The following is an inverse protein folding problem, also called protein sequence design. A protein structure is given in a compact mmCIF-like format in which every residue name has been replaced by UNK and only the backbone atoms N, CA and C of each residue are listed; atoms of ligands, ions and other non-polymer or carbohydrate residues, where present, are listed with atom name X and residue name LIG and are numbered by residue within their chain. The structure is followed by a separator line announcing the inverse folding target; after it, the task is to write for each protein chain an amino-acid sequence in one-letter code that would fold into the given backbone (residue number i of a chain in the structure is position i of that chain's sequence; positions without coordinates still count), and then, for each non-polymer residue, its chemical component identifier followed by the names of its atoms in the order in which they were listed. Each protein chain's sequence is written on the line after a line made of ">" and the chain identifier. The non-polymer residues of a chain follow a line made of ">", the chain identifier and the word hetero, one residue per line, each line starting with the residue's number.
data_IF_155443142366
#
_entry.id   IF_155443142366
#
_cell.length_a   1.000
_cell.length_b   1.000
_cell.length_c   1.000
_cell.angle_alpha   90.00
_cell.angle_beta   90.00
_cell.angle_gamma   90.00
#
_symmetry.space_group_name_H-M   'P 1'
#
loop_
_entity.id
_entity.type
_entity.pdbx_description
1 polymer ?
#
# COMPACT_ATOMS: atom_id res chain seq x y z
N UNK A 1 -25.92 -42.66 -9.27
CA UNK A 1 -24.81 -42.02 -8.58
C UNK A 1 -24.79 -42.57 -7.09
N UNK A 2 -23.41 -43.31 -7.52
CA UNK A 2 -22.70 -44.20 -6.00
C UNK A 2 -22.80 -42.51 -4.93
N UNK A 3 -23.08 -42.92 -3.61
CA UNK A 3 -23.28 -42.14 -2.41
C UNK A 3 -21.70 -41.82 -2.07
N UNK A 4 -20.74 -42.40 -2.62
CA UNK A 4 -19.06 -42.09 -2.44
C UNK A 4 -18.83 -40.78 -3.29
N UNK A 5 -19.34 -41.05 -4.46
CA UNK A 5 -19.36 -39.36 -5.40
C UNK A 5 -19.87 -38.18 -4.64
N UNK A 6 -20.72 -38.48 -4.00
CA UNK A 6 -21.39 -37.50 -3.70
C UNK A 6 -20.53 -36.43 -2.53
N UNK A 7 -19.91 -37.77 -1.44
CA UNK A 7 -19.29 -37.24 -0.49
C UNK A 7 -17.80 -36.52 -1.12
N UNK A 8 -17.24 -36.93 -2.15
CA UNK A 8 -16.00 -36.38 -2.62
C UNK A 8 -16.54 -34.91 -3.19
N UNK A 9 -17.92 -35.04 -4.31
CA UNK A 9 -18.22 -33.45 -4.40
C UNK A 9 -18.09 -32.31 -3.33
N UNK A 10 -19.02 -32.73 -2.13
CA UNK A 10 -18.96 -32.26 -0.80
C UNK A 10 -17.86 -31.95 -0.60
N UNK A 11 -16.96 -32.92 -0.49
CA UNK A 11 -15.46 -32.57 0.01
C UNK A 11 -14.80 -31.41 -0.78
N UNK A 12 -14.84 -31.23 -2.21
CA UNK A 12 -14.13 -30.51 -2.88
C UNK A 12 -15.01 -29.43 -2.41
N UNK A 13 -16.36 -28.83 -2.71
CA UNK A 13 -16.41 -27.61 -2.53
C UNK A 13 -16.16 -26.96 -1.04
N UNK A 14 -16.06 -28.09 -0.16
CA UNK A 14 -15.84 -27.33 1.02
C UNK A 14 -14.17 -26.94 1.05
N UNK A 15 -13.28 -27.16 0.12
CA UNK A 15 -12.16 -26.94 -0.11
C UNK A 15 -12.02 -25.84 -1.00
N UNK A 16 -12.78 -25.72 -1.72
CA UNK A 16 -13.51 -24.28 -2.71
C UNK A 16 -13.28 -23.13 -1.67
N UNK A 17 -14.62 -22.94 -0.93
CA UNK A 17 -15.12 -22.29 0.24
C UNK A 17 -14.26 -22.02 1.20
N UNK A 18 -13.41 -23.00 1.42
CA UNK A 18 -12.30 -22.20 2.34
C UNK A 18 -11.34 -21.56 1.91
N UNK A 19 -10.56 -22.00 0.26
CA UNK A 19 -9.77 -21.51 -0.48
C UNK A 19 -10.13 -20.04 -0.32
N UNK A 20 -11.64 -19.88 -0.96
CA UNK A 20 -11.93 -18.22 -1.48
C UNK A 20 -12.03 -17.32 -0.64
N UNK A 21 -12.54 -18.09 1.24
CA UNK A 21 -11.89 -17.36 2.37
C UNK A 21 -10.97 -17.02 2.75
N UNK A 22 -9.95 -17.97 2.61
CA UNK A 22 -8.53 -17.41 2.58
C UNK A 22 -7.80 -16.49 1.33
N UNK A 23 -8.22 -16.58 0.65
CA UNK A 23 -8.19 -15.57 -0.85
C UNK A 23 -8.38 -14.04 -0.54
N UNK A 24 -9.84 -14.48 0.53
CA UNK A 24 -10.87 -13.11 0.53
C UNK A 24 -10.21 -12.69 1.57
N UNK A 25 -9.72 -12.94 2.94
CA UNK A 25 -9.13 -12.86 3.65
C UNK A 25 -7.45 -12.07 3.49
N UNK A 26 -6.75 -12.92 2.82
CA UNK A 26 -5.44 -12.15 2.32
C UNK A 26 -5.62 -11.18 1.65
N UNK A 27 -6.25 -10.66 0.75
CA UNK A 27 -6.96 -9.68 -0.14
C UNK A 27 -7.25 -8.27 0.46
N UNK A 28 -7.71 -8.62 1.62
CA UNK A 28 -8.73 -7.30 2.52
C UNK A 28 -8.36 -7.40 4.05
N UNK A 29 -6.44 -7.70 4.10
CA UNK A 29 -6.55 -7.75 5.30
C UNK A 29 -4.89 -7.04 5.01
N UNK A 30 -4.49 -6.34 6.14
CA UNK A 30 -2.78 -5.86 5.89
C UNK A 30 -2.40 -6.86 7.51
N UNK A 31 -0.94 -7.09 7.77
CA UNK A 31 -0.13 -7.67 8.99
C UNK A 31 0.90 -6.27 9.13
N UNK A 32 0.97 -5.72 9.90
CA UNK A 32 2.05 -4.74 10.58
C UNK A 32 3.03 -6.14 10.96
N UNK A 33 4.48 -5.70 10.57
CA UNK A 33 5.21 -6.91 11.28
C UNK A 33 6.36 -5.25 11.22
N UNK A 34 7.32 -5.84 12.76
CA UNK A 34 8.10 -5.04 13.34
C UNK A 34 9.04 -5.39 13.21
N UNK A 35 10.09 -4.29 13.03
CA UNK A 35 11.73 -5.18 12.64
C UNK A 35 12.86 -4.10 13.55
N UNK A 36 13.80 -4.57 14.03
CA UNK A 36 14.40 -3.93 14.69
C UNK A 36 15.73 -3.86 14.53
N UNK A 37 16.53 -2.37 13.70
CA UNK A 37 18.01 -2.69 12.98
C UNK A 37 18.62 -1.58 14.05
N UNK A 38 19.89 -2.51 14.25
CA UNK A 38 20.91 -1.53 15.14
C UNK A 38 21.59 -1.32 14.75
N UNK A 39 22.19 0.18 14.37
CA UNK A 39 23.50 0.82 13.95
C UNK A 39 24.46 0.83 14.62
N UNK A 40 25.83 0.51 14.00
CA UNK A 40 27.18 0.20 14.51
C UNK A 40 27.96 1.99 14.69
N UNK A 41 27.05 2.72 13.40
CA UNK A 41 27.62 3.88 13.55
C UNK A 41 26.83 5.36 14.79
N UNK A 42 27.86 5.67 15.30
CA UNK A 42 27.21 6.98 16.16
C UNK A 42 26.61 8.22 15.13
N UNK A 43 25.40 8.12 14.80
CA UNK A 43 24.77 8.76 13.99
C UNK A 43 24.03 10.58 14.58
N UNK A 44 24.41 9.99 16.33
CA UNK A 44 23.89 11.67 16.83
C UNK A 44 22.71 11.41 17.09
N UNK A 45 22.13 10.28 17.30
CA UNK A 45 20.57 10.09 17.28
C UNK A 45 20.63 9.39 18.90
N UNK A 46 20.33 9.70 19.85
CA UNK A 46 20.49 8.97 21.24
C UNK A 46 18.86 8.20 21.37
N UNK A 47 17.97 8.50 20.54
CA UNK A 47 16.87 7.90 20.95
C UNK A 47 16.48 7.40 19.44
N UNK A 48 15.71 5.35 19.92
CA UNK A 48 15.01 4.93 18.65
C UNK A 48 13.87 5.63 17.57
N UNK A 49 14.29 5.91 16.41
CA UNK A 49 14.02 6.19 15.33
C UNK A 49 12.94 4.87 14.64
N UNK A 50 11.28 5.68 15.02
CA UNK A 50 10.24 4.53 14.44
C UNK A 50 10.28 4.95 13.03
N UNK A 51 10.23 4.20 12.02
CA UNK A 51 10.28 4.36 10.36
C UNK A 51 8.83 3.25 9.97
N UNK A 52 7.55 4.12 9.29
CA UNK A 52 6.96 3.14 8.70
C UNK A 52 7.25 2.82 7.22
N UNK A 53 7.26 1.58 6.42
CA UNK A 53 7.31 1.41 5.57
C UNK A 53 6.05 1.02 4.49
N UNK A 54 5.93 1.48 3.67
CA UNK A 54 4.62 1.13 2.89
C UNK A 54 4.99 1.10 1.31
N UNK A 55 4.73 -0.24 0.75
CA UNK A 55 4.85 -0.54 -0.63
C UNK A 55 3.36 -1.38 -1.00
N UNK A 56 3.81 -1.58 -2.43
CA UNK A 56 2.86 -2.27 -2.68
C UNK A 56 1.02 -2.42 -2.76
N UNK A 57 0.75 -1.23 -2.05
CA UNK A 57 -0.83 -1.23 -2.30
C UNK A 57 -1.90 -1.26 -3.27
N UNK A 58 -1.37 -1.08 -4.55
CA UNK A 58 -1.93 -1.44 -5.96
C UNK A 58 -3.35 -0.84 -5.80
N UNK A 59 -3.98 0.45 -5.64
CA UNK A 59 -5.23 1.04 -5.25
C UNK A 59 -6.11 -0.10 -3.67
N UNK A 60 -5.28 -1.15 -3.19
CA UNK A 60 -6.12 -1.91 -2.36
C UNK A 60 -7.01 -1.00 -0.98
N UNK A 61 -7.72 -1.52 -0.98
CA UNK A 61 -8.31 -0.23 0.36
C UNK A 61 -9.12 -1.13 1.52
N UNK A 62 -8.67 -0.85 2.61
CA UNK A 62 -8.24 -1.42 3.81
C UNK A 62 -9.49 -0.45 4.66
N UNK A 63 -11.04 -1.06 4.71
CA UNK A 63 -11.94 -0.31 5.63
C UNK A 63 -12.27 0.54 4.56
N UNK A 64 -13.12 1.70 5.13
CA UNK A 64 -13.45 3.07 4.51
C UNK A 64 -12.34 3.98 4.21
N UNK A 65 -12.03 3.94 2.37
CA UNK A 65 -11.30 5.33 2.01
C UNK A 65 -9.65 4.99 3.02
N UNK A 66 -9.35 3.23 3.21
CA UNK A 66 -8.04 3.07 3.82
C UNK A 66 -8.17 3.74 5.45
N UNK A 67 -9.07 3.87 6.09
CA UNK A 67 -9.31 4.12 7.38
C UNK A 67 -8.85 3.18 8.63
N UNK A 68 -8.51 2.08 7.96
CA UNK A 68 -8.12 1.01 8.66
C UNK A 68 -6.54 1.15 8.62
N UNK A 69 -6.08 1.17 7.76
CA UNK A 69 -4.35 1.47 7.67
C UNK A 69 -3.97 2.71 8.37
N UNK A 70 -4.46 3.86 8.11
CA UNK A 70 -4.58 5.32 8.09
C UNK A 70 -4.86 5.45 10.21
N UNK A 71 -5.32 4.27 10.64
CA UNK A 71 -5.50 4.21 12.44
C UNK A 71 -4.43 3.38 12.52
N UNK A 72 -3.85 2.41 12.17
CA UNK A 72 -2.79 1.25 12.47
C UNK A 72 -1.61 2.15 11.98
N UNK A 73 -0.95 3.53 11.35
CA UNK A 73 0.01 3.89 11.15
C UNK A 73 -0.49 4.93 12.17
N UNK A 74 -1.24 5.26 12.27
CA UNK A 74 -1.54 6.67 13.42
C UNK A 74 -1.34 5.73 14.79
N UNK A 75 -1.59 4.95 15.16
CA UNK A 75 -1.29 3.88 16.50
C UNK A 75 0.14 3.67 16.69
N UNK A 76 1.10 3.48 15.69
CA UNK A 76 2.11 3.26 15.79
C UNK A 76 3.17 4.35 16.04
N UNK A 77 2.70 5.71 16.42
CA UNK A 77 3.35 7.17 16.26
C UNK A 77 4.67 7.12 15.63
N UNK A 78 4.47 7.00 14.35
CA UNK A 78 5.90 7.32 13.34
C UNK A 78 6.72 8.34 13.61
N UNK A 79 7.99 8.06 13.63
CA UNK A 79 8.72 10.26 13.45
C UNK A 79 8.93 10.25 11.86
N UNK A 80 8.50 9.12 10.98
CA UNK A 80 8.61 9.12 9.26
C UNK A 80 8.03 7.47 8.62
N UNK A 81 7.36 8.65 6.96
CA UNK A 81 6.66 7.52 6.80
C UNK A 81 8.02 7.09 5.83
N UNK A 82 7.75 5.92 4.65
CA UNK A 82 8.75 5.86 3.83
C UNK A 82 7.75 5.16 3.02
N UNK A 83 7.51 5.48 1.71
CA UNK A 83 6.80 4.96 0.78
C UNK A 83 7.66 4.25 -0.68
N UNK A 84 7.53 2.99 -0.59
CA UNK A 84 8.65 2.33 -1.74
C UNK A 84 7.63 2.41 -2.69
N UNK A 85 6.42 2.74 -3.25
CA UNK A 85 6.09 2.99 -4.70
C UNK A 85 5.43 2.06 -4.82
N UNK A 86 4.20 1.64 -6.00
CA UNK A 86 3.32 0.91 -6.22
C UNK A 86 2.35 1.41 -5.51
N UNK A 87 1.58 2.58 -5.28
CA UNK A 87 0.22 2.58 -4.61
C UNK A 87 -0.36 2.69 -5.12
N UNK A 88 -0.63 2.70 -6.73
CA UNK A 88 -1.37 3.12 -7.43
C UNK A 88 -1.35 1.77 -8.22
N UNK A 89 -2.33 1.17 -9.42
CA UNK A 89 -1.76 0.26 -10.31
C UNK A 89 -2.23 1.27 -11.67
N UNK A 90 -0.87 1.44 -12.46
CA UNK A 90 -1.07 1.98 -14.09
C UNK A 90 -1.30 0.87 -14.64
N UNK A 91 -2.48 0.92 -15.27
CA UNK A 91 -3.53 0.57 -16.39
C UNK A 91 -4.66 1.18 -16.81
N UNK A 92 -4.85 1.50 -18.28
CA UNK A 92 -5.77 1.94 -18.91
C UNK A 92 -6.88 2.56 -18.13
N UNK A 93 -7.49 3.51 -18.22
CA UNK A 93 -8.32 3.47 -17.59
C UNK A 93 -8.95 3.34 -15.50
N UNK A 94 -7.78 2.92 -15.37
CA UNK A 94 -7.45 2.81 -13.90
C UNK A 94 -7.44 4.27 -12.84
N UNK A 95 -8.49 3.96 -11.74
CA UNK A 95 -8.71 5.47 -10.93
C UNK A 95 -7.41 5.63 -10.22
N UNK A 96 -6.51 6.83 -10.16
CA UNK A 96 -5.07 6.98 -8.90
C UNK A 96 -6.02 7.50 -7.44
N UNK A 97 -7.38 7.67 -7.60
CA UNK A 97 -7.77 8.41 -6.54
C UNK A 97 -7.65 7.84 -5.15
N UNK A 98 -8.13 6.21 -5.49
CA UNK A 98 -7.72 6.05 -3.92
C UNK A 98 -6.32 6.40 -3.36
N UNK A 99 -5.39 5.60 -4.09
CA UNK A 99 -4.04 5.97 -4.14
C UNK A 99 -3.72 7.45 -3.24
N UNK A 100 -4.26 8.13 -4.08
CA UNK A 100 -4.06 9.89 -3.55
C UNK A 100 -4.75 10.12 -2.58
N UNK A 101 -6.21 9.51 -2.19
CA UNK A 101 -7.12 9.58 -1.36
C UNK A 101 -6.36 9.23 0.43
N UNK A 102 -5.61 8.15 -0.28
CA UNK A 102 -5.64 8.05 1.16
C UNK A 102 -3.98 8.52 1.50
N UNK A 103 -2.97 8.40 0.33
CA UNK A 103 -1.37 9.28 0.49
C UNK A 103 -1.85 10.77 0.99
N UNK A 104 -2.25 11.11 0.58
CA UNK A 104 -2.23 12.59 1.06
C UNK A 104 -3.01 13.00 2.39
N UNK A 105 -3.34 11.99 2.95
CA UNK A 105 -3.66 11.97 4.80
C UNK A 105 -2.16 12.22 5.33
N UNK A 106 -1.68 10.97 5.01
CA UNK A 106 -0.26 10.14 5.84
C UNK A 106 0.44 11.70 6.82
N UNK A 107 1.02 13.04 5.80
CA UNK A 107 1.79 13.86 6.26
C UNK A 107 0.28 14.77 7.63
N UNK A 108 -0.16 14.36 7.78
CA UNK A 108 -0.73 15.03 9.17
C UNK A 108 -0.34 13.96 10.29
N UNK A 109 0.39 12.35 10.18
CA UNK A 109 0.80 11.98 11.34
C UNK A 109 2.16 12.33 11.15
N UNK A 110 3.42 11.97 10.31
CA UNK A 110 4.53 12.84 10.56
C UNK A 110 5.24 13.09 9.09
N UNK A 111 6.15 13.34 8.42
CA UNK A 111 6.66 13.59 7.67
C UNK A 111 6.54 12.36 6.51
N UNK A 112 6.66 12.55 5.11
CA UNK A 112 6.37 11.66 4.40
C UNK A 112 7.73 11.30 3.36
N UNK A 113 8.10 10.42 3.27
CA UNK A 113 8.98 10.35 1.94
C UNK A 113 8.74 9.44 0.83
N UNK A 114 8.12 9.87 -0.42
CA UNK A 114 7.81 8.91 -1.45
C UNK A 114 8.92 8.43 -2.73
N UNK A 115 8.72 7.31 -3.35
CA UNK A 115 9.94 6.87 -4.07
C UNK A 115 8.83 6.31 -5.45
N UNK A 116 9.35 6.33 -6.58
CA UNK A 116 8.21 5.70 -7.36
C UNK A 116 8.31 4.09 -7.22
N UNK A 117 7.54 3.41 -7.87
CA UNK A 117 7.22 2.08 -7.69
C UNK A 117 7.62 2.14 -9.18
N UNK A 118 7.04 0.67 -9.78
CA UNK A 118 7.10 0.39 -11.03
C UNK A 118 5.86 0.70 -11.62
N UNK A 119 4.87 1.08 -11.44
CA UNK A 119 3.45 1.52 -11.56
C UNK A 119 3.24 2.90 -12.09
N UNK A 120 4.30 4.02 -10.81
CA UNK A 120 4.64 5.11 -10.78
C UNK A 120 5.32 5.31 -12.03
N UNK A 121 6.66 4.95 -12.55
CA UNK A 121 7.16 5.11 -13.23
C UNK A 121 6.77 4.29 -14.69
N UNK A 122 5.71 3.68 -14.97
CA UNK A 122 5.20 3.42 -16.05
C UNK A 122 4.23 4.50 -16.42
N UNK A 123 3.44 5.22 -15.71
CA UNK A 123 2.74 6.23 -15.75
C UNK A 123 3.69 7.44 -16.40
N UNK A 124 4.46 7.73 -15.54
CA UNK A 124 5.64 8.67 -16.15
C UNK A 124 6.35 8.73 -17.26
N UNK A 125 6.49 8.05 -17.92
CA UNK A 125 7.59 7.21 -19.17
C UNK A 125 6.90 7.15 -20.29
N UNK A 126 4.61 7.05 -20.09
CA UNK A 126 4.35 6.28 -21.46
C UNK A 126 2.94 7.29 -21.22
N UNK A 127 3.47 8.93 -21.25
CA UNK A 127 2.55 10.03 -21.64
C UNK A 127 1.73 10.10 -22.78
N UNK A 128 1.65 8.80 -23.34
CA UNK A 128 0.25 8.53 -24.76
C UNK A 128 -0.45 8.08 -24.23
N UNK A 129 -0.54 7.15 -23.08
CA UNK A 129 -1.42 6.03 -22.89
C UNK A 129 -2.29 6.72 -21.22
N UNK A 130 -1.44 7.34 -20.43
CA UNK A 130 -1.57 7.88 -19.57
C UNK A 130 -1.67 9.54 -19.05
N UNK A 131 -1.68 10.11 -20.09
CA UNK A 131 -1.41 11.72 -20.30
C UNK A 131 -0.65 12.42 -19.23
N UNK A 132 -0.89 13.24 -18.47
CA UNK A 132 -0.47 14.15 -17.66
C UNK A 132 -0.69 13.25 -16.08
N UNK A 133 -1.50 12.17 -16.18
CA UNK A 133 -2.20 12.12 -14.44
C UNK A 133 -0.89 11.97 -13.55
N UNK A 134 0.10 11.10 -14.26
CA UNK A 134 1.40 11.02 -13.16
C UNK A 134 2.03 12.23 -12.31
N UNK A 135 2.00 13.72 -13.44
CA UNK A 135 2.33 14.44 -13.22
C UNK A 135 1.30 15.63 -11.96
N UNK A 136 0.11 15.28 -12.10
CA UNK A 136 -1.13 15.64 -11.48
C UNK A 136 -1.13 15.14 -10.38
N UNK A 137 -1.09 13.81 -10.29
CA UNK A 137 -0.97 12.96 -8.72
C UNK A 137 0.20 13.61 -8.03
N UNK A 138 1.82 13.34 -8.44
CA UNK A 138 2.76 13.95 -7.84
C UNK A 138 2.56 15.42 -7.46
N UNK A 139 2.00 16.46 -8.32
CA UNK A 139 1.99 17.75 -7.69
C UNK A 139 0.96 17.89 -6.91
N UNK A 140 -0.13 16.85 -6.71
CA UNK A 140 -0.91 17.22 -5.78
C UNK A 140 -0.57 16.44 -4.13
N UNK A 141 0.07 15.47 -4.10
CA UNK A 141 0.85 15.16 -3.00
C UNK A 141 1.95 15.63 -2.38
N UNK A 142 2.52 16.31 -3.48
CA UNK A 142 4.00 17.38 -2.55
C UNK A 142 3.12 18.77 -2.37
N UNK A 143 1.70 19.17 -2.49
CA UNK A 143 1.30 20.32 -2.37
C UNK A 143 0.32 19.84 -0.58
N UNK A 144 0.56 18.88 -0.46
CA UNK A 144 -0.31 18.19 1.13
C UNK A 144 1.23 18.27 1.73
N UNK A 145 2.77 18.03 1.66
CA UNK A 145 3.50 17.64 1.59
C UNK A 145 4.63 16.68 1.75
N UNK A 146 4.21 15.99 1.10
CA UNK A 146 4.97 14.74 0.30
C UNK A 146 6.07 14.68 -0.15
N UNK A 147 7.31 14.48 0.42
CA UNK A 147 8.32 14.43 -0.27
C UNK A 147 8.68 13.82 -1.17
N UNK A 148 8.79 13.86 -2.09
CA UNK A 148 9.46 12.78 -3.68
C UNK A 148 10.54 12.87 -3.83
N UNK A 149 11.20 11.53 -3.71
CA UNK A 149 12.57 11.47 -3.48
C UNK A 149 13.30 10.25 -4.88
N UNK A 150 13.36 11.48 -6.23
CA UNK A 150 13.71 11.13 -7.16
C UNK A 150 15.13 11.92 -7.68
N UNK A 151 16.06 10.93 -8.56
CA UNK A 151 17.32 11.49 -9.12
C UNK A 151 17.13 12.54 -10.08
#
# INVERSE_FOLDING_TARGET
>A
MNNTAWWIIIFILILLILAAGEIYRETHTFRVRKYKVKTKKNIGIQNCVKVIFLSDLHNCVYGNKNDKLYKAIQAEMPDMILIGGDMLVAKEGSSVQEALEFVKKLPHICQVYYTNGNHEQRMKENTDIYGDTYERYKAKLENCGVCFLEN
#
